data_IF_621316102101
#
_entry.id   IF_621316102101
#
_cell.length_a   1.000
_cell.length_b   1.000
_cell.length_c   1.000
_cell.angle_alpha   90.00
_cell.angle_beta   90.00
_cell.angle_gamma   90.00
#
_symmetry.space_group_name_H-M   'P 1'
#
loop_
_entity.id
_entity.type
_entity.pdbx_description
1 polymer ?
#
# COMPACT_ATOMS: atom_id res chain seq x y z
N UNK A 1 18.03 -8.18 -3.46
CA UNK A 1 18.08 -7.50 -4.12
C UNK A 1 16.49 -6.95 -4.93
N UNK A 2 16.14 -6.03 -4.99
CA UNK A 2 14.44 -5.75 -5.51
C UNK A 2 14.41 -6.03 -6.96
N UNK A 3 12.77 -6.48 -7.35
CA UNK A 3 12.85 -6.77 -8.70
C UNK A 3 13.16 -5.17 -9.42
N UNK A 4 13.38 -5.36 -10.63
CA UNK A 4 13.50 -4.45 -11.54
C UNK A 4 12.23 -3.68 -12.00
N UNK A 5 12.13 -2.43 -11.47
CA UNK A 5 10.74 -1.89 -12.24
C UNK A 5 10.74 -1.76 -13.88
N UNK A 6 9.33 -1.78 -13.65
CA UNK A 6 9.27 -2.00 -15.36
C UNK A 6 8.54 -1.00 -15.77
N UNK A 7 8.61 -0.21 -17.22
CA UNK A 7 7.89 0.28 -17.90
C UNK A 7 6.94 0.33 -17.83
N UNK A 8 5.70 0.77 -18.76
CA UNK A 8 5.07 0.56 -19.50
C UNK A 8 5.16 0.96 -20.45
N UNK A 9 4.18 0.34 -21.68
CA UNK A 9 4.85 0.43 -23.24
C UNK A 9 4.38 1.81 -23.30
N UNK A 10 3.61 2.27 -22.80
CA UNK A 10 2.89 3.71 -23.03
C UNK A 10 3.17 4.73 -22.14
N UNK A 11 4.16 4.42 -21.26
CA UNK A 11 4.57 5.62 -20.38
C UNK A 11 3.22 6.21 -19.39
N UNK A 12 2.03 5.24 -19.23
CA UNK A 12 0.80 5.62 -18.14
C UNK A 12 0.35 4.63 -17.17
N UNK A 13 0.93 4.93 -16.03
CA UNK A 13 0.75 3.88 -15.11
C UNK A 13 -1.00 2.83 -15.14
N UNK A 14 -1.23 1.91 -14.84
CA UNK A 14 -2.59 1.66 -14.30
C UNK A 14 -2.12 0.77 -13.07
N UNK A 15 -2.40 0.74 -11.87
CA UNK A 15 -2.26 0.20 -10.70
C UNK A 15 -3.74 -0.41 -10.33
N UNK A 16 -3.15 -1.92 -10.27
CA UNK A 16 -4.18 -2.82 -9.07
C UNK A 16 -3.92 -3.03 -8.19
N UNK A 17 -4.70 -2.64 -7.29
CA UNK A 17 -4.98 -2.96 -6.29
C UNK A 17 -5.28 -4.51 -5.63
N UNK A 18 -4.61 -5.68 -5.17
CA UNK A 18 -4.99 -6.90 -4.62
C UNK A 18 -5.00 -6.76 -3.02
N UNK A 19 -6.00 -6.79 -2.78
CA UNK A 19 -6.38 -6.75 -0.68
C UNK A 19 -6.23 -8.40 -0.69
N UNK A 20 -5.15 -8.54 0.53
CA UNK A 20 -5.58 -9.66 1.03
C UNK A 20 -6.86 -10.48 1.51
N UNK A 21 -7.38 -10.07 1.81
CA UNK A 21 -9.10 -10.35 2.36
C UNK A 21 -9.96 -11.00 0.91
N UNK A 22 -9.16 -10.74 -0.41
CA UNK A 22 -10.40 -11.16 -1.71
C UNK A 22 -10.12 -12.81 -1.23
N UNK A 23 -9.12 -13.57 -0.71
CA UNK A 23 -8.99 -14.97 -0.71
C UNK A 23 -10.48 -15.43 -0.21
N UNK A 24 -10.93 -14.99 0.63
CA UNK A 24 -12.03 -15.35 2.04
C UNK A 24 -13.46 -15.24 1.07
N UNK A 25 -14.76 -14.29 1.36
CA UNK A 25 -15.83 -14.44 1.26
C UNK A 25 -16.37 -14.04 -0.63
N UNK A 26 -14.90 -13.15 -0.80
CA UNK A 26 -14.84 -12.53 -2.39
C UNK A 26 -14.41 -13.85 -3.23
N UNK A 27 -13.43 -15.01 -2.65
CA UNK A 27 -13.32 -16.09 -3.29
C UNK A 27 -12.22 -15.58 -4.87
N UNK A 28 -11.58 -14.61 -4.57
CA UNK A 28 -10.53 -14.23 -5.69
C UNK A 28 -9.53 -14.39 -5.07
N UNK A 29 -8.70 -15.04 -5.75
CA UNK A 29 -7.30 -15.68 -5.75
C UNK A 29 -6.07 -14.81 -6.78
N UNK A 30 -4.89 -14.79 -6.57
CA UNK A 30 -3.77 -14.54 -7.55
C UNK A 30 -3.84 -15.37 -8.46
N UNK A 31 -4.45 -16.63 -8.86
CA UNK A 31 -4.61 -17.62 -9.85
C UNK A 31 -5.44 -16.86 -11.32
N UNK A 32 -6.33 -15.93 -10.67
CA UNK A 32 -7.77 -15.31 -10.93
C UNK A 32 -7.26 -13.94 -11.85
N UNK A 33 -5.73 -13.64 -11.40
CA UNK A 33 -5.58 -12.66 -12.29
C UNK A 33 -5.30 -12.67 -13.22
N UNK A 34 -5.38 -11.28 -14.57
CA UNK A 34 -5.46 -11.37 -15.67
C UNK A 34 -3.47 -10.79 -15.97
N UNK A 35 -3.13 -11.84 -15.19
CA UNK A 35 -1.31 -10.96 -15.08
C UNK A 35 -1.04 -11.16 -16.34
N UNK A 36 -1.24 -11.19 -17.32
CA UNK A 36 -0.52 -10.91 -19.01
C UNK A 36 -1.09 -9.19 -18.91
N UNK A 37 -1.89 -8.65 -18.53
CA UNK A 37 -2.45 -7.45 -18.99
C UNK A 37 -2.23 -6.86 -17.57
N UNK A 38 -1.66 -6.88 -16.63
CA UNK A 38 -1.19 -6.43 -15.69
C UNK A 38 0.58 -5.65 -15.04
N UNK A 39 0.42 -4.07 -15.23
CA UNK A 39 2.42 -4.21 -14.90
C UNK A 39 2.30 -3.55 -13.64
N UNK A 40 1.32 -2.84 -13.21
CA UNK A 40 1.85 -2.43 -11.91
C UNK A 40 0.80 -3.03 -10.96
N UNK A 41 0.85 -3.43 -9.91
CA UNK A 41 0.08 -4.35 -9.16
C UNK A 41 0.31 -3.21 -6.99
N UNK A 42 -0.41 -3.17 -6.70
CA UNK A 42 -0.25 -2.56 -4.98
C UNK A 42 -1.02 -3.91 -4.37
N UNK A 43 0.09 -4.64 -3.22
CA UNK A 43 -0.41 -5.27 -2.12
C UNK A 43 -1.19 -4.10 -1.44
N UNK A 44 -2.34 -3.97 -0.73
CA UNK A 44 -2.84 -3.45 0.22
C UNK A 44 -3.21 -4.59 1.55
N UNK A 45 -3.19 -4.09 2.76
CA UNK A 45 -2.32 -3.48 3.25
C UNK A 45 -0.91 -4.13 4.48
N UNK A 46 -0.28 -3.72 4.67
CA UNK A 46 0.73 -3.78 6.02
C UNK A 46 0.11 -2.94 7.08
N UNK A 47 0.59 -3.21 8.35
CA UNK A 47 0.42 -1.93 9.62
C UNK A 47 1.83 -1.71 9.24
N UNK A 48 1.57 0.15 10.31
CA UNK A 48 2.61 0.02 10.44
C UNK A 48 2.11 0.74 12.37
N UNK A 49 2.86 -0.01 13.41
CA UNK A 49 2.69 0.60 14.99
C UNK A 49 2.88 1.15 15.28
N UNK A 50 2.46 2.06 16.24
CA UNK A 50 3.02 3.26 17.03
C UNK A 50 4.47 3.54 17.20
N UNK A 51 5.07 2.53 17.44
CA UNK A 51 6.73 2.44 17.32
C UNK A 51 7.54 2.67 16.53
N UNK A 52 6.84 2.26 15.29
CA UNK A 52 7.03 2.42 13.80
C UNK A 52 7.23 0.97 13.50
N UNK A 53 7.51 0.36 13.53
CA UNK A 53 7.37 -1.38 13.54
C UNK A 53 6.76 -1.64 12.22
N UNK A 54 6.68 -2.83 11.26
CA UNK A 54 5.84 -2.91 10.13
C UNK A 54 5.02 -4.17 10.68
N UNK A 55 3.90 -4.60 10.47
CA UNK A 55 3.44 -5.62 11.15
C UNK A 55 2.59 -6.09 9.80
N UNK A 56 1.89 -7.67 9.51
CA UNK A 56 0.96 -8.61 8.93
C UNK A 56 -0.08 -7.49 9.27
N UNK A 57 -1.08 -7.36 8.70
CA UNK A 57 -2.49 -7.40 9.36
C UNK A 57 -3.36 -8.80 9.21
N UNK A 58 -2.86 -9.73 8.33
CA UNK A 58 -3.30 -11.11 8.26
C UNK A 58 -2.31 -12.36 8.16
N UNK A 59 -1.24 -12.50 8.92
CA UNK A 59 -0.07 -13.62 8.98
C UNK A 59 -0.92 -15.23 7.88
N UNK A 60 -2.32 -15.29 7.96
CA UNK A 60 -2.81 -16.36 7.65
C UNK A 60 -2.84 -16.27 5.68
N UNK A 61 -3.39 -14.73 5.60
CA UNK A 61 -3.35 -14.57 4.07
C UNK A 61 -2.22 -14.48 3.76
N UNK A 62 -1.08 -13.63 4.14
CA UNK A 62 -0.22 -13.17 3.92
C UNK A 62 1.03 -14.22 3.24
N UNK A 63 1.40 -15.07 4.11
CA UNK A 63 2.69 -15.65 4.43
C UNK A 63 2.35 -17.05 4.95
N UNK A 64 0.51 -17.91 5.44
CA UNK A 64 1.12 -18.94 6.06
C UNK A 64 0.14 -19.96 5.42
N UNK A 65 -0.94 -19.35 4.12
CA UNK A 65 -1.48 -20.07 3.76
C UNK A 65 -0.95 -20.75 2.57
N UNK A 66 -1.20 -22.18 2.32
CA UNK A 66 -0.82 -22.91 1.33
C UNK A 66 -1.46 -23.09 0.00
N UNK A 67 -2.86 -22.56 0.09
CA UNK A 67 -3.62 -22.85 -1.18
C UNK A 67 -3.63 -23.83 -1.72
N UNK A 68 -3.68 -24.78 -1.15
CA UNK A 68 -3.84 -26.56 -1.64
C UNK A 68 -5.01 -27.26 -2.20
N UNK A 69 -6.10 -26.26 -2.39
CA UNK A 69 -7.70 -26.60 -2.45
C UNK A 69 -8.01 -26.54 -4.08
N UNK A 70 -6.56 -26.07 -4.85
CA UNK A 70 -7.20 -25.73 -6.53
C UNK A 70 -6.89 -24.18 -6.27
N UNK A 71 -6.56 -23.52 -5.23
CA UNK A 71 -6.68 -22.07 -5.48
C UNK A 71 -5.49 -21.46 -5.72
N UNK A 72 -4.70 -22.36 -5.51
CA UNK A 72 -3.28 -21.55 -5.76
C UNK A 72 -2.62 -21.62 -7.25
N UNK A 73 -1.77 -20.73 -7.54
CA UNK A 73 -1.16 -20.45 -8.50
C UNK A 73 0.23 -21.91 -8.52
N UNK A 74 -0.39 -22.29 -9.89
CA UNK A 74 0.12 -23.45 -10.20
C UNK A 74 1.92 -23.68 -10.67
N UNK A 75 2.57 -24.91 -10.02
CA UNK A 75 1.99 -26.17 -9.44
C UNK A 75 1.12 -25.22 -7.85
N UNK A 76 0.42 -26.28 -7.73
CA UNK A 76 -0.15 -26.12 -6.11
C UNK A 76 0.75 -26.68 -5.23
N UNK A 77 0.65 -25.72 -4.23
CA UNK A 77 1.08 -25.86 -2.46
C UNK A 77 0.89 -26.95 -2.00
N UNK A 78 1.69 -27.48 -0.78
CA UNK A 78 0.74 -27.84 0.15
C UNK A 78 1.38 -27.46 1.39
N UNK A 79 0.98 -27.89 2.53
CA UNK A 79 1.15 -27.81 4.00
C UNK A 79 3.24 -28.26 4.41
N UNK A 80 3.22 -29.09 3.21
CA UNK A 80 4.84 -29.39 3.85
C UNK A 80 5.48 -28.18 2.42
N UNK A 81 5.20 -27.52 1.84
CA UNK A 81 5.90 -26.52 1.30
C UNK A 81 6.67 -25.42 1.55
N UNK A 82 8.04 -25.05 1.20
CA UNK A 82 8.70 -24.16 2.02
C UNK A 82 7.86 -22.69 2.05
N UNK A 83 8.26 -22.34 3.91
CA UNK A 83 7.70 -20.94 4.30
C UNK A 83 7.29 -20.06 3.36
N UNK A 84 8.23 -19.63 2.51
CA UNK A 84 8.58 -18.44 1.59
C UNK A 84 7.88 -18.97 0.56
N UNK A 85 7.06 -19.83 -0.10
CA UNK A 85 6.12 -20.30 -1.05
C UNK A 85 4.81 -20.16 -0.37
N UNK A 86 4.49 -20.53 1.05
CA UNK A 86 3.18 -19.94 1.51
C UNK A 86 2.78 -18.69 1.62
N UNK A 87 1.51 -18.74 1.55
CA UNK A 87 0.41 -17.14 1.38
C UNK A 87 0.63 -16.34 0.19
N UNK A 88 0.02 -15.40 0.25
CA UNK A 88 -0.44 -14.79 -1.52
C UNK A 88 1.11 -13.93 -1.56
N UNK A 89 2.40 -13.82 -0.21
CA UNK A 89 3.40 -13.71 -0.88
C UNK A 89 3.95 -14.90 -1.94
N UNK A 90 4.13 -15.76 -1.45
CA UNK A 90 4.12 -17.07 -2.03
C UNK A 90 3.98 -17.50 -3.46
N UNK A 91 2.97 -16.91 -3.37
CA UNK A 91 1.75 -16.78 -5.05
C UNK A 91 2.23 -16.14 -6.01
N UNK A 92 2.52 -14.65 -5.33
CA UNK A 92 3.13 -13.49 -6.20
C UNK A 92 4.65 -13.81 -6.32
N UNK A 93 5.24 -14.48 -5.76
CA UNK A 93 6.72 -14.64 -5.86
C UNK A 93 6.94 -16.11 -7.24
N UNK A 94 6.03 -17.14 -6.75
CA UNK A 94 5.99 -17.65 -8.15
C UNK A 94 5.75 -17.30 -9.01
N UNK A 95 4.55 -16.03 -9.47
CA UNK A 95 4.24 -15.64 -10.81
C UNK A 95 5.53 -15.00 -11.09
N UNK A 96 6.44 -14.50 -10.18
CA UNK A 96 7.78 -13.55 -10.95
C UNK A 96 9.17 -14.25 -11.33
N UNK A 97 9.35 -15.34 -9.86
CA UNK A 97 10.62 -16.21 -10.29
C UNK A 97 10.10 -17.86 -10.78
N UNK A 98 9.53 -18.02 -10.78
CA UNK A 98 9.03 -19.92 -11.32
C UNK A 98 8.69 -19.75 -13.00
N UNK A 99 7.46 -18.21 -12.73
CA UNK A 99 6.93 -18.24 -14.18
C UNK A 99 7.45 -17.11 -15.12
N UNK A 100 8.46 -16.47 -14.77
CA UNK A 100 8.73 -15.52 -15.30
C UNK A 100 8.20 -14.27 -15.64
N UNK A 101 6.74 -14.08 -14.88
CA UNK A 101 5.66 -12.92 -15.10
C UNK A 101 6.96 -11.27 -14.87
N UNK A 102 6.06 -10.06 -15.61
CA UNK A 102 6.94 -9.22 -15.61
C UNK A 102 5.78 -8.42 -14.94
N UNK A 103 5.67 -7.81 -13.70
CA UNK A 103 4.87 -6.84 -13.21
C UNK A 103 5.47 -5.95 -12.17
N UNK A 104 5.23 -4.81 -11.85
CA UNK A 104 5.78 -4.02 -10.11
C UNK A 104 5.22 -4.08 -9.80
N UNK A 105 5.31 -4.49 -8.28
CA UNK A 105 4.73 -5.17 -6.90
C UNK A 105 5.50 -4.19 -5.73
N UNK A 106 4.08 -3.38 -5.30
CA UNK A 106 3.97 -2.80 -4.56
C UNK A 106 3.40 -2.61 -3.14
N UNK A 107 4.51 -2.49 -2.28
CA UNK A 107 3.90 -2.73 -0.60
C UNK A 107 2.96 -1.70 -0.38
N UNK A 108 1.73 -1.67 -0.04
CA UNK A 108 0.55 -0.54 0.29
C UNK A 108 0.95 -0.74 2.30
N UNK A 109 1.07 0.45 2.56
CA UNK A 109 1.45 0.73 3.82
C UNK A 109 -0.13 1.11 4.02
N UNK A 110 -1.15 0.68 5.70
CA UNK A 110 -1.74 1.72 5.83
C UNK A 110 -3.71 1.61 5.42
N UNK A 111 -3.99 2.36 4.42
CA UNK A 111 -5.58 2.81 4.25
C UNK A 111 -6.50 3.05 5.23
N UNK A 112 -7.30 2.91 4.97
CA UNK A 112 -8.41 3.46 5.60
C UNK A 112 -8.69 3.34 7.06
N UNK A 113 -8.38 2.09 7.14
CA UNK A 113 -8.56 1.05 8.85
C UNK A 113 -7.43 1.40 9.44
N UNK A 114 -6.24 1.24 8.77
CA UNK A 114 -4.84 1.02 9.16
C UNK A 114 -3.86 2.34 9.40
N UNK A 115 -4.40 3.42 8.96
CA UNK A 115 -4.21 4.66 9.39
C UNK A 115 -3.69 5.41 11.18
N UNK A 116 -4.67 4.82 11.75
CA UNK A 116 -4.07 4.94 12.81
C UNK A 116 -3.39 5.95 13.70
N UNK A 117 -2.39 4.82 13.60
CA UNK A 117 -0.87 4.82 14.21
C UNK A 117 0.37 5.57 13.18
N UNK A 118 0.07 6.28 12.00
CA UNK A 118 0.90 6.76 11.29
C UNK A 118 1.57 8.05 12.25
N UNK A 119 0.80 8.96 12.87
CA UNK A 119 1.32 9.84 13.71
C UNK A 119 2.43 10.07 14.47
N UNK A 120 1.76 8.85 15.50
CA UNK A 120 2.49 8.64 16.74
C UNK A 120 3.67 7.54 16.29
N UNK A 121 3.87 6.50 14.67
CA UNK A 121 4.73 5.88 14.64
C UNK A 121 5.93 6.79 14.06
N UNK A 122 5.68 8.45 13.52
CA UNK A 122 6.43 9.43 12.31
C UNK A 122 6.92 10.49 13.79
N UNK A 123 6.09 10.77 14.82
CA UNK A 123 6.41 11.56 16.33
C UNK A 123 7.94 12.02 16.74
N UNK A 124 8.93 10.67 16.65
CA UNK A 124 9.85 10.85 17.07
C UNK A 124 10.98 10.61 16.00
N UNK A 125 12.40 10.51 15.88
CA UNK A 125 12.86 10.66 15.59
C UNK A 125 13.40 9.17 15.12
N UNK A 126 13.80 8.51 16.68
CA UNK A 126 13.98 6.97 16.77
C UNK A 126 12.67 6.19 16.44
N UNK A 127 11.45 6.90 16.19
CA UNK A 127 10.40 5.87 15.37
C UNK A 127 10.87 6.05 14.16
N UNK A 128 10.80 6.96 13.81
CA UNK A 128 11.12 7.21 12.58
C UNK A 128 12.06 6.51 11.96
N UNK A 129 13.62 6.29 12.70
CA UNK A 129 14.15 5.23 12.32
C UNK A 129 13.67 4.12 12.46
N UNK A 130 12.89 3.28 13.38
CA UNK A 130 12.40 2.09 13.70
C UNK A 130 11.37 1.83 12.45
N UNK A 131 10.68 2.56 11.73
CA UNK A 131 9.81 2.49 10.71
C UNK A 131 10.60 2.41 9.33
N UNK A 132 11.58 2.97 8.97
CA UNK A 132 12.72 2.89 7.76
C UNK A 132 13.38 1.50 7.79
N UNK A 133 14.04 1.38 9.22
CA UNK A 133 14.88 -0.14 9.39
C UNK A 133 13.83 -1.44 9.57
N UNK A 134 12.44 -1.52 9.60
CA UNK A 134 11.71 -2.35 9.87
C UNK A 134 11.28 -2.56 8.73
N UNK A 135 10.86 -1.83 7.75
CA UNK A 135 10.23 -1.60 6.50
C UNK A 135 11.35 -2.34 5.73
N UNK A 136 12.66 -1.81 5.75
CA UNK A 136 13.93 -2.75 4.86
C UNK A 136 14.14 -3.80 5.08
N UNK A 137 14.02 -4.37 6.26
CA UNK A 137 13.54 -5.56 6.68
C UNK A 137 12.61 -6.70 6.10
N UNK A 138 11.59 -5.65 6.49
CA UNK A 138 9.91 -6.30 5.79
C UNK A 138 10.92 -6.81 4.08
N UNK A 139 11.25 -5.43 3.10
CA UNK A 139 11.10 -5.98 2.08
C UNK A 139 12.38 -6.81 1.39
N UNK A 140 13.40 -7.03 2.51
CA UNK A 140 14.48 -7.64 2.40
C UNK A 140 14.23 -9.01 2.22
N UNK A 141 13.31 -9.59 3.53
CA UNK A 141 12.70 -10.66 3.99
C UNK A 141 11.91 -11.54 2.83
N UNK A 142 11.06 -10.55 2.27
CA UNK A 142 10.15 -10.86 0.96
C UNK A 142 10.43 -10.16 -0.38
N UNK A 143 11.64 -10.83 -1.40
CA UNK A 143 11.93 -9.84 -2.13
C UNK A 143 11.54 -9.72 -3.69
N UNK A 144 9.83 -9.42 -3.29
CA UNK A 144 9.01 -9.65 -4.59
C UNK A 144 8.73 -8.15 -4.69
N UNK A 145 8.55 -7.23 -3.74
CA UNK A 145 8.35 -5.91 -3.74
C UNK A 145 9.48 -5.01 -4.51
N UNK A 146 9.04 -3.55 -5.24
CA UNK A 146 9.92 -2.88 -6.05
C UNK A 146 8.65 -1.57 -5.80
N UNK A 147 8.32 -1.00 -4.87
CA UNK A 147 7.83 -0.35 -4.65
C UNK A 147 7.15 0.00 -3.27
N UNK A 148 7.02 0.81 -2.32
CA UNK A 148 6.21 1.56 -1.42
C UNK A 148 5.18 2.17 -1.59
N UNK A 149 3.91 2.36 -1.12
CA UNK A 149 2.73 3.02 -0.86
C UNK A 149 2.53 3.52 0.26
N UNK A 150 2.65 4.68 0.77
CA UNK A 150 2.29 4.94 2.76
C UNK A 150 0.77 5.71 2.21
N UNK A 151 -0.49 5.14 2.33
CA UNK A 151 -1.97 4.95 2.33
C UNK A 151 -2.22 5.75 3.44
N UNK A 152 -1.21 6.89 4.18
CA UNK A 152 -2.12 7.86 5.12
C UNK A 152 -3.16 8.40 4.85
N UNK A 153 -4.34 7.48 5.56
CA UNK A 153 -5.88 8.47 5.32
C UNK A 153 -6.44 9.04 6.74
N UNK A 154 -6.16 10.64 7.01
CA UNK A 154 -5.70 11.22 6.19
C UNK A 154 -4.16 11.99 7.02
N UNK A 155 -3.04 12.91 6.15
CA UNK A 155 -1.90 13.42 6.59
C UNK A 155 -2.48 14.59 6.76
N UNK A 156 -2.02 15.56 7.47
CA UNK A 156 -2.94 17.15 7.84
C UNK A 156 -1.83 17.49 8.85
N UNK A 157 -1.66 18.82 8.94
CA UNK A 157 -0.98 19.55 9.71
C UNK A 157 -1.49 20.88 10.07
N UNK A 158 -2.83 20.98 10.63
CA UNK A 158 -3.31 21.95 11.25
C UNK A 158 -4.13 20.90 12.70
N UNK A 159 -3.80 19.36 12.67
CA UNK A 159 -3.87 19.02 13.85
C UNK A 159 -5.19 18.48 14.23
N UNK A 160 -6.17 18.42 12.30
CA UNK A 160 -7.78 17.75 12.77
C UNK A 160 -7.64 16.75 12.21
N UNK A 161 -8.02 15.30 12.41
CA UNK A 161 -8.55 14.54 12.07
C UNK A 161 -9.46 14.35 10.62
N UNK A 162 -9.11 14.08 8.93
CA UNK A 162 -9.64 14.27 8.21
C UNK A 162 -10.17 12.89 7.97
N UNK A 163 -9.47 12.06 8.31
CA UNK A 163 -9.23 10.44 8.02
C UNK A 163 -10.68 9.83 9.10
N UNK A 164 -10.20 8.16 9.00
CA UNK A 164 -11.20 7.45 9.58
C UNK A 164 -10.87 8.24 11.26
N UNK A 165 -12.09 7.62 11.95
CA UNK A 165 -12.28 7.82 13.68
C UNK A 165 -11.47 7.13 14.44
N UNK A 166 -11.25 8.22 15.36
CA UNK A 166 -9.72 7.30 15.93
C UNK A 166 -8.47 7.77 15.52
N UNK A 167 -7.95 8.37 14.32
CA UNK A 167 -6.40 8.43 14.04
C UNK A 167 -5.85 9.44 14.97
N UNK A 168 -4.60 9.30 15.41
CA UNK A 168 -3.95 10.16 15.76
C UNK A 168 -3.37 11.03 14.96
N UNK A 169 -3.19 12.02 15.14
CA UNK A 169 -2.96 14.03 14.37
C UNK A 169 -2.14 14.79 15.10
N UNK A 170 -1.43 15.12 14.87
CA UNK A 170 -0.64 16.27 15.08
C UNK A 170 -0.19 17.50 13.98
N UNK A 171 0.24 18.88 14.60
CA UNK A 171 0.77 19.58 13.60
C UNK A 171 1.54 19.17 13.03
N UNK A 172 3.43 18.74 13.47
CA UNK A 172 3.77 18.22 13.19
C UNK A 172 3.54 17.17 12.00
N UNK A 173 2.56 16.58 11.79
CA UNK A 173 2.83 15.42 10.86
C UNK A 173 3.20 15.61 9.83
N UNK A 174 3.13 16.48 8.93
CA UNK A 174 3.71 17.12 7.42
C UNK A 174 5.40 17.22 7.56
N UNK A 175 5.48 18.02 8.46
CA UNK A 175 7.08 18.04 8.60
C UNK A 175 8.18 16.39 8.96
N UNK A 176 6.93 15.70 9.73
CA UNK A 176 7.76 14.74 10.31
C UNK A 176 7.45 13.63 9.37
N UNK A 177 6.46 13.55 8.19
CA UNK A 177 6.51 12.82 7.16
C UNK A 177 7.54 12.89 6.16
N UNK A 178 8.06 14.57 5.97
CA UNK A 178 8.71 14.69 5.15
C UNK A 178 10.28 14.33 4.92
N UNK A 179 10.34 13.85 6.60
CA UNK A 179 11.50 13.28 6.82
C UNK A 179 12.06 11.91 7.29
N UNK A 180 10.29 11.15 6.97
CA UNK A 180 10.57 9.89 6.27
C UNK A 180 10.50 10.23 5.06
N UNK A 181 10.05 10.23 4.39
CA UNK A 181 9.92 10.51 2.91
C UNK A 181 11.90 10.54 2.27
N UNK A 182 12.24 11.57 2.99
CA UNK A 182 14.08 11.93 3.29
C UNK A 182 14.50 10.69 3.29
N UNK A 183 14.39 9.98 3.85
CA UNK A 183 15.27 8.78 4.68
C UNK A 183 14.83 7.57 3.75
N UNK A 184 13.85 7.51 3.25
CA UNK A 184 13.56 5.87 2.29
C UNK A 184 14.18 5.77 0.98
N UNK A 185 14.86 7.05 0.33
CA UNK A 185 15.75 6.99 -1.01
C UNK A 185 16.66 6.27 -0.63
N UNK A 186 17.24 6.61 1.00
CA UNK A 186 18.89 5.80 0.96
C UNK A 186 18.99 4.73 1.14
N UNK A 187 17.61 4.30 2.27
CA UNK A 187 16.99 2.91 2.81
C UNK A 187 16.74 1.58 1.67
N UNK A 188 16.08 2.71 0.53
CA UNK A 188 15.56 1.03 -0.40
C UNK A 188 16.02 2.18 -1.64
N UNK A 189 16.80 2.35 -2.48
CA UNK A 189 17.07 3.06 -3.24
C UNK A 189 16.94 2.66 -4.91
N UNK A 190 16.35 1.87 -5.10
CA UNK A 190 15.83 0.82 -5.78
C UNK A 190 14.01 0.55 -6.00
N UNK A 191 13.76 1.23 -5.03
CA UNK A 191 12.27 0.97 -4.44
C UNK A 191 11.54 2.56 -5.48
N UNK A 192 10.42 2.63 -5.94
CA UNK A 192 9.30 3.70 -6.23
C UNK A 192 8.86 3.79 -4.49
N UNK A 193 8.72 4.63 -4.43
CA UNK A 193 7.94 5.31 -3.37
C UNK A 193 6.98 6.76 -4.14
N UNK A 194 6.11 5.96 -3.19
CA UNK A 194 4.45 6.48 -3.46
C UNK A 194 3.52 7.23 -2.58
N UNK A 195 2.25 7.57 -1.91
CA UNK A 195 1.66 7.96 -1.30
C UNK A 195 0.26 7.82 -2.14
N UNK A 196 -0.84 8.04 -1.18
CA UNK A 196 -2.06 8.25 -1.37
C UNK A 196 -2.06 9.40 -0.70
N UNK A 197 -3.17 10.67 -1.44
CA UNK A 197 -3.82 11.40 -1.30
C UNK A 197 -5.34 11.70 -0.97
N UNK A 198 -5.89 12.36 -0.47
CA UNK A 198 -7.27 13.08 -0.30
C UNK A 198 -7.45 13.91 -1.66
N UNK A 199 -8.45 14.15 -2.00
CA UNK A 199 -8.92 14.33 -3.42
C UNK A 199 -9.87 15.41 -3.18
N UNK A 200 -10.13 15.65 -1.85
CA UNK A 200 -11.13 16.48 -1.03
C UNK A 200 -10.65 18.13 -1.09
N UNK A 201 -10.17 19.17 -1.78
CA UNK A 201 -9.62 20.38 -1.56
C UNK A 201 -9.67 20.96 0.09
N UNK A 202 -10.69 20.86 0.65
CA UNK A 202 -11.30 21.46 1.52
C UNK A 202 -10.51 20.42 2.91
N UNK A 203 -10.65 19.63 2.53
CA UNK A 203 -9.65 18.44 3.54
C UNK A 203 -8.11 18.32 3.18
N UNK A 204 -7.56 17.93 1.90
CA UNK A 204 -6.24 18.36 1.51
C UNK A 204 -5.80 19.22 2.63
N UNK A 205 -5.03 19.48 3.93
CA UNK A 205 -4.19 19.92 4.75
C UNK A 205 -3.00 19.73 5.02
N UNK A 206 -1.94 19.31 4.59
CA UNK A 206 -0.64 18.62 4.00
C UNK A 206 0.36 19.54 3.38
N UNK A 207 1.59 19.25 3.70
CA UNK A 207 2.38 20.06 2.78
C UNK A 207 2.54 19.80 1.21
N UNK A 208 1.91 19.76 0.36
CA UNK A 208 1.75 18.99 -1.26
C UNK A 208 3.13 19.39 -2.05
N UNK A 209 3.29 20.72 -1.64
CA UNK A 209 4.85 21.47 -2.82
C UNK A 209 5.98 20.99 -2.10
N UNK A 210 5.91 20.64 -0.61
CA UNK A 210 7.12 19.92 -0.01
C UNK A 210 7.31 18.58 -0.30
N UNK A 211 6.11 17.52 0.01
CA UNK A 211 6.23 15.99 -0.25
C UNK A 211 6.16 15.72 -1.86
N UNK A 212 5.16 16.09 -2.29
CA UNK A 212 5.53 15.67 -4.09
C UNK A 212 6.90 15.83 -4.82
N UNK A 213 7.60 16.45 -4.44
CA UNK A 213 9.65 16.40 -4.74
C UNK A 213 9.95 15.60 -4.27
N UNK A 214 9.16 14.65 -3.45
CA UNK A 214 10.05 13.36 -2.75
C UNK A 214 9.48 12.33 -3.02
N UNK A 215 8.74 12.25 -4.01
CA UNK A 215 7.77 11.24 -4.46
C UNK A 215 8.31 10.69 -5.29
N UNK A 216 7.95 9.34 -5.86
CA UNK A 216 8.16 9.38 -7.93
C UNK A 216 6.83 8.53 -8.11
N UNK A 217 6.02 8.48 -7.14
CA UNK A 217 4.52 8.95 -7.67
C UNK A 217 3.56 9.77 -6.89
N UNK A 218 2.64 10.19 -6.79
CA UNK A 218 1.73 10.72 -6.10
C UNK A 218 0.44 10.05 -6.88
N UNK A 219 -0.79 8.99 -5.49
CA UNK A 219 -1.89 8.80 -5.68
C UNK A 219 -2.62 9.30 -5.63
N UNK A 220 -3.89 9.97 -6.28
CA UNK A 220 -4.89 10.92 -5.85
C UNK A 220 -6.04 10.35 -5.93
N UNK A 221 -6.82 10.07 -5.10
CA UNK A 221 -8.02 9.28 -4.58
C UNK A 221 -9.26 9.72 -4.92
N UNK A 222 -9.08 9.83 -6.16
CA UNK A 222 -10.21 10.62 -6.77
C UNK A 222 -11.75 9.49 -7.41
N UNK A 223 -12.16 9.19 -6.05
CA UNK A 223 -13.32 8.35 -5.90
C UNK A 223 -13.97 8.80 -4.41
N UNK A 224 -14.81 7.78 -3.86
CA UNK A 224 -15.30 8.53 -3.08
C UNK A 224 -15.68 9.61 -2.64
N UNK A 225 -15.95 11.00 -3.33
CA UNK A 225 -16.71 12.31 -3.15
C UNK A 225 -18.18 11.91 -2.30
N UNK A 226 -18.89 11.04 -2.66
CA UNK A 226 -20.30 10.69 -2.07
C UNK A 226 -20.07 9.14 -2.30
N UNK A 227 -20.29 8.85 -0.51
CA UNK A 227 -20.53 7.11 -0.41
C UNK A 227 -22.07 7.47 0.70
N UNK A 228 -22.50 6.31 0.85
CA UNK A 228 -23.72 5.99 1.51
C UNK A 228 -23.11 5.64 3.09
N UNK A 229 -22.38 5.40 3.68
CA UNK A 229 -21.84 5.38 4.69
C UNK A 229 -21.18 6.01 5.43
N UNK A 230 -20.96 7.08 5.01
CA UNK A 230 -20.52 8.40 5.77
C UNK A 230 -20.98 9.79 4.52
N UNK A 231 -21.07 10.93 5.55
CA UNK A 231 -22.21 12.02 4.71
C UNK A 231 -23.81 12.07 4.78
N UNK A 232 -24.24 12.79 3.58
CA UNK A 232 -25.91 13.29 3.60
C UNK A 232 -26.15 11.97 2.89
N UNK A 233 -27.64 11.39 2.98
CA UNK A 233 -28.18 10.32 2.67
C UNK A 233 -28.54 11.06 1.51
N UNK A 234 -27.97 11.05 0.29
CA UNK A 234 -28.32 11.17 -0.70
C UNK A 234 -27.71 10.92 -2.12
N UNK A 235 -28.16 10.54 -3.08
CA UNK A 235 -27.29 9.58 -4.31
C UNK A 235 -26.88 10.43 -5.51
N UNK A 236 -25.55 10.71 -5.22
CA UNK A 236 -24.82 11.53 -6.35
C UNK A 236 -23.77 10.59 -7.00
N UNK A 237 -22.75 11.13 -7.46
CA UNK A 237 -21.81 10.70 -8.61
C UNK A 237 -20.34 10.57 -7.42
N UNK A 238 -20.24 9.53 -7.09
CA UNK A 238 -18.95 8.88 -5.83
C UNK A 238 -17.78 9.03 -6.70
N UNK A 239 -17.37 9.58 -8.25
CA UNK A 239 -16.38 9.72 -8.95
C UNK A 239 -16.47 10.63 -9.70
N UNK A 240 -17.13 11.28 -10.29
CA UNK A 240 -17.05 12.14 -11.18
C UNK A 240 -16.05 13.28 -11.51
N UNK A 241 -15.71 13.23 -12.87
CA UNK A 241 -14.45 13.94 -13.31
C UNK A 241 -14.74 15.45 -13.10
N UNK A 242 -16.21 15.70 -13.51
CA UNK A 242 -16.54 17.77 -13.36
C UNK A 242 -17.84 17.63 -12.37
N UNK A 243 -17.94 19.13 -11.67
CA UNK A 243 -19.01 19.53 -11.07
C UNK A 243 -20.56 18.23 -11.61
N UNK A 244 -21.17 17.16 -10.88
CA UNK A 244 -22.28 16.63 -10.91
C UNK A 244 -23.65 17.66 -11.60
N UNK A 245 -24.02 17.93 -12.44
CA UNK A 245 -25.34 18.77 -13.12
C UNK A 245 -26.74 18.38 -12.59
#
# INVERSE_FOLDING_TARGET
MATPNISTPTGKRAIYYFTNWSIYGRNYFVKDLPIENLVDISYPFVKVETTGEIALFDPWADVQNPFNNGNGVDPQNNWNSPPEDLGLFGQFKKLLKDQGKQFNFMLALGGWTLSATFSDAFSAAEKRSTFVTSLTNFVTQYPIFNGISIDWEYLSDDGVNYGNDGNSVRKEDGENFILVLQALPKALPSYTIACCCIAAPEKAKWPIELVVPLLDELHVMTYEFHDGNWGETKSAHHTNLMPSR
#
